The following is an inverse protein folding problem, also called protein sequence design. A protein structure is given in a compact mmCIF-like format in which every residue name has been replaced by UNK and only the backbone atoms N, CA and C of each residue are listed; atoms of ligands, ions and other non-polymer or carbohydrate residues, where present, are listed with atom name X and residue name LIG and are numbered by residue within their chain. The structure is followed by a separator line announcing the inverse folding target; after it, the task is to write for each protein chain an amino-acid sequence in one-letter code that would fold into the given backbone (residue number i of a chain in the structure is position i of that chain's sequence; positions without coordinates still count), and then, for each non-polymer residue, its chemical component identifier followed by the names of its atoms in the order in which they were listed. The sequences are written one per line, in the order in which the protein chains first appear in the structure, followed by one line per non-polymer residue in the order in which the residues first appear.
data_IF_802834396509
#
_entry.id   IF_802834396509
#
_cell.length_a   1.000
_cell.length_b   1.000
_cell.length_c   1.000
_cell.angle_alpha   90.00
_cell.angle_beta   90.00
_cell.angle_gamma   90.00
#
_symmetry.space_group_name_H-M   'P 1'
#
loop_
_entity.id
_entity.type
_entity.pdbx_description
1 polymer ?
#
# COMPACT_ATOMS: atom_id res chain seq x y z
N UNK A 1 36.20 1.62 15.40
CA UNK A 1 34.88 0.90 15.43
C UNK A 1 35.37 1.44 13.52
N UNK A 2 34.32 0.07 12.89
CA UNK A 2 34.02 0.52 11.71
C UNK A 2 33.44 1.16 10.85
N UNK A 3 34.34 2.58 10.22
CA UNK A 3 33.64 3.04 9.57
C UNK A 3 32.76 2.76 8.50
N UNK A 4 31.56 1.84 8.74
CA UNK A 4 30.74 1.25 8.04
C UNK A 4 29.56 2.76 7.42
N UNK A 5 28.71 2.87 6.73
CA UNK A 5 28.19 3.70 6.84
C UNK A 5 26.85 3.09 7.26
N UNK A 6 25.98 4.02 8.11
CA UNK A 6 24.63 3.50 8.38
C UNK A 6 23.50 3.76 7.48
N UNK A 7 22.42 3.00 7.78
CA UNK A 7 21.15 3.58 7.36
C UNK A 7 20.04 3.74 7.88
N UNK A 8 19.15 4.29 7.71
CA UNK A 8 17.64 5.10 8.36
C UNK A 8 16.65 3.81 7.73
N UNK A 9 15.77 3.27 8.34
CA UNK A 9 14.46 2.83 8.23
C UNK A 9 13.33 3.73 8.99
N UNK A 10 12.25 4.01 8.27
CA UNK A 10 11.44 4.94 8.80
C UNK A 10 9.94 4.16 9.21
N UNK A 11 9.75 3.17 9.87
CA UNK A 11 8.51 2.33 10.23
C UNK A 11 8.60 0.74 9.77
N UNK A 12 8.32 0.10 10.87
CA UNK A 12 8.10 -1.38 10.84
C UNK A 12 7.25 -1.93 10.80
N UNK A 13 6.09 -1.49 9.58
CA UNK A 13 5.39 -2.33 9.24
C UNK A 13 6.12 -3.46 8.01
N UNK A 14 4.84 -4.08 6.99
CA UNK A 14 5.22 -5.21 6.23
C UNK A 14 6.68 -4.39 5.65
N UNK A 15 6.36 -3.48 5.02
CA UNK A 15 7.32 -2.97 3.99
C UNK A 15 8.63 -2.62 5.06
N UNK A 16 8.92 -2.08 5.95
CA UNK A 16 10.06 -1.70 6.89
C UNK A 16 10.70 -3.09 7.36
N UNK A 17 9.70 -4.16 7.56
CA UNK A 17 10.34 -5.64 8.30
C UNK A 17 11.17 -6.39 7.07
N UNK A 18 10.49 -6.52 5.71
CA UNK A 18 11.46 -6.59 4.43
C UNK A 18 12.18 -6.03 4.30
N UNK A 19 12.18 -4.35 4.63
CA UNK A 19 13.98 -3.52 4.40
C UNK A 19 14.36 -3.80 5.12
N UNK A 20 14.69 -4.28 6.39
CA UNK A 20 15.19 -4.14 7.79
C UNK A 20 16.00 -5.92 7.25
N UNK A 21 15.09 -7.19 7.24
CA UNK A 21 15.73 -8.13 7.26
C UNK A 21 16.59 -7.84 5.81
N UNK A 22 16.12 -7.55 4.53
CA UNK A 22 16.79 -7.85 3.43
C UNK A 22 18.23 -7.15 3.46
N UNK A 23 18.25 -6.01 4.02
CA UNK A 23 19.39 -5.11 3.93
C UNK A 23 20.17 -5.83 5.50
N UNK A 24 19.55 -6.42 6.27
CA UNK A 24 21.01 -6.82 7.40
C UNK A 24 21.20 -7.98 6.97
N UNK A 25 20.62 -9.23 6.39
CA UNK A 25 21.44 -10.13 5.71
C UNK A 25 21.97 -9.91 4.78
N UNK A 26 22.13 -8.76 3.99
CA UNK A 26 23.44 -8.28 2.77
C UNK A 26 24.60 -7.68 3.81
N UNK A 27 24.27 -7.79 5.15
CA UNK A 27 25.23 -6.78 6.14
C UNK A 27 25.48 -5.33 6.25
N UNK A 28 24.62 -4.61 5.93
CA UNK A 28 24.28 -3.33 5.79
C UNK A 28 24.35 -3.08 7.69
N UNK A 29 23.93 -1.95 7.36
CA UNK A 29 24.05 -1.35 9.28
C UNK A 29 22.82 -0.23 9.09
N UNK A 30 21.54 -1.09 9.85
CA UNK A 30 20.66 -0.50 9.89
C UNK A 30 19.87 -0.20 10.77
N UNK A 31 19.36 1.46 11.45
CA UNK A 31 18.20 1.10 12.67
C UNK A 31 17.08 1.72 11.95
N UNK A 32 16.05 0.82 12.50
CA UNK A 32 14.56 0.99 12.05
C UNK A 32 14.13 1.71 13.51
N UNK A 33 13.20 2.56 13.02
CA UNK A 33 12.21 3.59 14.35
C UNK A 33 11.04 3.14 13.74
N UNK A 34 10.26 2.96 14.84
CA UNK A 34 8.64 2.44 14.77
C UNK A 34 8.08 3.52 15.56
N UNK A 35 7.06 4.32 15.35
CA UNK A 35 6.21 5.01 16.76
C UNK A 35 5.68 4.48 17.30
N UNK A 36 5.08 3.86 17.06
CA UNK A 36 4.49 2.80 17.82
C UNK A 36 5.35 1.86 18.56
N UNK A 37 4.37 0.88 19.98
CA UNK A 37 4.82 -0.14 20.91
C UNK A 37 4.91 -1.29 20.00
N UNK A 38 4.51 -1.77 18.68
CA UNK A 38 4.75 -3.07 18.14
C UNK A 38 4.77 -2.64 16.18
N UNK A 39 4.93 -3.46 16.03
CA UNK A 39 5.80 -3.80 14.99
C UNK A 39 4.19 -4.54 14.18
N UNK A 40 4.17 -4.27 12.38
CA UNK A 40 2.82 -4.50 11.91
C UNK A 40 2.15 -3.48 10.83
N UNK A 41 2.39 -1.61 11.28
CA UNK A 41 1.53 -0.67 10.94
C UNK A 41 -0.11 -0.72 10.22
N UNK A 42 -0.41 -0.53 9.81
CA UNK A 42 -1.89 -0.16 9.93
C UNK A 42 -2.62 -1.48 10.27
N UNK A 43 -1.82 -3.02 9.87
CA UNK A 43 -2.37 -3.74 9.81
C UNK A 43 -3.17 -4.28 11.99
N UNK A 44 -2.27 -3.24 12.74
CA UNK A 44 -2.80 -3.16 13.71
C UNK A 44 -4.35 -2.28 14.16
N UNK A 45 -4.34 -1.38 13.40
CA UNK A 45 -5.31 -0.55 13.43
C UNK A 45 -6.47 -0.71 12.51
N UNK A 46 -6.14 -1.72 11.35
CA UNK A 46 -8.05 -2.03 10.21
C UNK A 46 -8.79 -2.69 11.08
N UNK A 47 -9.68 -2.71 10.88
CA UNK A 47 -11.39 -3.50 10.69
C UNK A 47 -11.05 -5.48 11.37
N UNK A 48 -11.43 -5.25 12.30
CA UNK A 48 -11.87 -6.84 12.54
C UNK A 48 -12.11 -8.01 11.17
N UNK A 49 -13.06 -7.25 10.35
CA UNK A 49 -13.61 -8.24 9.19
C UNK A 49 -13.13 -8.40 8.37
N UNK A 50 -10.94 -7.64 8.44
CA UNK A 50 -10.37 -7.76 7.28
C UNK A 50 -9.64 -8.89 7.11
N UNK A 51 -9.70 -9.17 5.65
CA UNK A 51 -8.86 -10.43 4.86
C UNK A 51 -8.38 -9.92 3.55
N UNK A 52 -6.90 -10.79 3.44
CA UNK A 52 -6.20 -10.27 2.72
C UNK A 52 -7.06 -11.29 1.10
N UNK A 53 -6.84 -9.37 0.05
CA UNK A 53 -7.75 -10.05 -1.40
C UNK A 53 -6.85 -10.70 -1.91
N UNK A 54 -5.68 -11.29 -1.69
CA UNK A 54 -4.47 -11.99 -2.45
C UNK A 54 -4.61 -13.45 -1.87
N UNK A 55 -4.11 -14.49 -2.30
CA UNK A 55 -3.88 -16.06 -1.55
C UNK A 55 -2.41 -15.87 -0.55
N UNK A 56 -2.80 -16.64 0.20
CA UNK A 56 -1.13 -16.66 0.94
C UNK A 56 0.01 -17.48 0.15
N UNK A 57 -0.76 -18.34 -0.71
CA UNK A 57 0.40 -18.65 -1.31
C UNK A 57 1.79 -17.88 -2.36
N UNK A 58 0.71 -16.17 -2.12
CA UNK A 58 1.99 -15.56 -3.21
C UNK A 58 1.95 -14.01 -2.31
N UNK A 59 1.26 -14.28 -1.10
CA UNK A 59 1.56 -12.90 -0.07
C UNK A 59 2.30 -13.38 1.00
N UNK A 60 3.53 -13.47 0.89
CA UNK A 60 4.63 -13.69 2.01
C UNK A 60 6.21 -12.76 1.73
N UNK A 61 6.47 -12.60 2.43
CA UNK A 61 8.07 -12.45 2.81
C UNK A 61 8.79 -13.43 2.31
N UNK A 62 9.96 -13.07 1.62
CA UNK A 62 11.09 -14.03 0.79
C UNK A 62 11.57 -15.18 1.75
N UNK A 63 11.39 -16.16 1.34
CA UNK A 63 12.28 -17.44 2.01
C UNK A 63 11.19 -17.82 3.37
N UNK A 64 10.17 -16.64 3.87
CA UNK A 64 8.96 -17.37 5.02
C UNK A 64 7.62 -17.67 4.43
N UNK A 65 7.50 -18.69 3.67
CA UNK A 65 5.39 -18.52 3.60
C UNK A 65 5.01 -18.72 4.86
N UNK A 66 3.25 -18.44 4.20
CA UNK A 66 2.88 -18.06 5.62
C UNK A 66 2.12 -20.41 5.78
N UNK A 67 1.88 -20.41 7.50
CA UNK A 67 1.70 -21.72 7.60
C UNK A 67 0.59 -22.21 6.65
N UNK A 68 1.27 -24.02 6.83
CA UNK A 68 0.32 -24.08 5.95
C UNK A 68 -1.35 -24.60 6.41
N UNK A 69 -1.49 -24.61 7.92
CA UNK A 69 -2.95 -24.66 7.94
C UNK A 69 -3.43 -22.75 7.69
N UNK A 70 -3.19 -22.09 8.00
CA UNK A 70 -4.11 -20.61 7.57
C UNK A 70 -4.96 -20.89 6.25
N UNK A 71 -6.02 -19.77 6.46
CA UNK A 71 -7.14 -20.40 4.93
C UNK A 71 -6.27 -19.93 3.82
N UNK A 72 -7.06 -19.94 2.43
CA UNK A 72 -6.42 -19.36 1.37
C UNK A 72 -6.16 -17.60 1.66
N UNK A 73 -7.40 -17.03 2.14
CA UNK A 73 -7.10 -15.57 2.76
C UNK A 73 -7.20 -15.45 3.79
N UNK A 74 -6.19 -15.13 4.52
CA UNK A 74 -5.81 -15.19 6.11
C UNK A 74 -6.47 -14.08 6.53
N UNK A 75 -6.96 -13.89 7.83
CA UNK A 75 -7.64 -12.67 8.46
C UNK A 75 -6.34 -11.67 9.00
N UNK A 76 -6.97 -10.34 9.29
CA UNK A 76 -5.92 -9.18 10.01
C UNK A 76 -5.12 -10.24 11.13
N UNK A 77 -5.75 -11.07 11.92
CA UNK A 77 -5.33 -11.24 12.93
C UNK A 77 -3.85 -12.61 13.00
N UNK A 78 -4.09 -13.11 11.76
CA UNK A 78 -2.99 -13.81 11.34
C UNK A 78 -2.33 -13.44 10.67
N UNK A 79 -2.28 -12.47 10.15
CA UNK A 79 -1.42 -11.30 9.55
C UNK A 79 -0.28 -11.17 10.34
N UNK A 80 -1.58 -10.12 11.03
CA UNK A 80 -0.40 -9.90 12.85
C UNK A 80 0.32 -10.98 12.98
N UNK A 81 0.11 -12.19 13.55
CA UNK A 81 0.71 -13.17 14.15
C UNK A 81 1.93 -13.90 12.81
N UNK A 82 1.54 -13.81 11.32
CA UNK A 82 2.78 -14.14 10.46
C UNK A 82 3.80 -13.01 10.81
N UNK A 83 3.49 -11.64 11.11
CA UNK A 83 4.41 -10.93 10.43
C UNK A 83 5.27 -11.31 12.33
N UNK A 84 4.88 -10.82 13.10
CA UNK A 84 5.59 -11.31 14.51
C UNK A 84 6.42 -12.66 14.55
N UNK A 85 5.92 -13.32 13.96
CA UNK A 85 6.85 -15.25 13.48
C UNK A 85 7.90 -14.57 12.59
N UNK A 86 7.60 -14.09 11.88
CA UNK A 86 8.56 -13.19 11.11
C UNK A 86 9.63 -12.90 11.50
N UNK A 87 9.20 -11.92 12.18
CA UNK A 87 10.47 -10.48 13.13
C UNK A 87 10.99 -11.09 14.21
N UNK A 88 10.34 -12.47 14.78
CA UNK A 88 10.97 -13.09 15.72
C UNK A 88 12.02 -13.87 15.25
N UNK A 89 11.83 -15.18 14.14
CA UNK A 89 12.37 -16.02 13.24
C UNK A 89 13.81 -15.49 13.31
N UNK A 90 13.82 -14.19 12.49
CA UNK A 90 15.24 -13.59 11.85
C UNK A 90 15.85 -12.31 12.90
N UNK A 91 15.51 -12.62 14.34
CA UNK A 91 16.04 -11.70 15.37
C UNK A 91 15.86 -10.12 14.87
N UNK A 92 14.68 -9.35 14.53
CA UNK A 92 14.36 -8.26 13.75
C UNK A 92 14.29 -7.44 15.04
N UNK A 93 13.57 -7.80 15.95
CA UNK A 93 12.96 -7.06 17.21
C UNK A 93 14.22 -6.36 17.60
N UNK A 94 15.13 -7.08 18.16
CA UNK A 94 16.17 -6.33 18.90
C UNK A 94 17.05 -4.86 17.61
N UNK A 95 16.59 -4.61 16.62
CA UNK A 95 16.96 -3.50 15.29
C UNK A 95 16.13 -2.41 15.32
N UNK A 96 14.69 -2.84 16.02
CA UNK A 96 13.51 -1.41 15.90
C UNK A 96 13.94 -1.08 17.41
N UNK A 97 13.74 0.28 17.09
CA UNK A 97 13.67 1.08 18.23
C UNK A 97 12.00 1.58 18.29
N UNK A 98 11.18 1.05 19.03
CA UNK A 98 9.81 1.26 19.20
C UNK A 98 9.62 2.42 20.00
N UNK A 99 8.55 3.37 20.05
CA UNK A 99 8.02 4.22 20.30
C UNK A 99 8.80 5.08 20.10
N UNK A 100 9.58 5.54 18.62
CA UNK A 100 10.26 6.32 18.62
C UNK A 100 9.66 6.65 17.08
N UNK A 101 9.00 7.95 17.08
CA UNK A 101 8.82 8.64 15.53
C UNK A 101 10.19 9.57 15.62
N UNK A 102 10.39 9.59 14.38
CA UNK A 102 10.98 10.00 13.22
C UNK A 102 10.31 11.76 13.03
N UNK A 103 10.58 12.77 13.34
CA UNK A 103 10.12 13.92 13.51
C UNK A 103 10.43 15.09 12.52
N UNK A 104 12.01 14.18 11.98
CA UNK A 104 12.37 15.45 11.18
C UNK A 104 13.46 14.87 10.34
N UNK A 105 13.85 14.62 8.32
CA UNK A 105 15.20 14.73 7.99
C UNK A 105 15.11 15.62 6.96
N UNK A 106 16.61 15.85 7.24
CA UNK A 106 16.98 16.82 6.29
C UNK A 106 18.12 16.24 5.68
N UNK A 107 18.17 16.67 4.25
CA UNK A 107 19.89 16.27 3.22
C UNK A 107 20.46 16.83 4.28
N UNK A 108 21.51 16.42 3.75
CA UNK A 108 22.79 17.18 3.93
C UNK A 108 23.79 17.27 2.53
N UNK A 109 24.26 18.90 2.21
CA UNK A 109 24.44 19.05 1.21
C UNK A 109 23.40 19.82 0.34
N UNK A 110 23.51 19.70 -0.65
CA UNK A 110 21.70 20.34 -1.76
C UNK A 110 21.02 19.44 -1.85
N UNK A 111 21.33 17.91 -2.11
CA UNK A 111 20.54 16.90 -2.18
C UNK A 111 20.59 15.76 -1.30
N UNK A 112 21.55 15.64 -0.50
CA UNK A 112 21.40 14.61 0.04
C UNK A 112 22.60 13.88 -0.45
N UNK A 113 23.64 13.87 -1.11
CA UNK A 113 24.63 13.50 -1.57
C UNK A 113 25.68 13.45 -0.25
N UNK A 114 25.24 14.30 0.71
CA UNK A 114 26.78 14.14 2.13
C UNK A 114 25.69 13.38 3.17
N UNK A 115 24.51 12.80 2.63
CA UNK A 115 23.65 11.82 3.63
C UNK A 115 22.59 12.82 3.95
N UNK A 116 22.10 11.96 5.41
CA UNK A 116 20.83 12.76 5.92
C UNK A 116 21.02 12.96 7.60
N UNK A 117 20.89 13.98 7.98
CA UNK A 117 20.08 14.05 9.65
C UNK A 117 18.64 13.47 9.86
N UNK A 118 18.60 12.57 10.45
CA UNK A 118 17.78 12.27 10.35
C UNK A 118 17.18 12.67 12.66
N UNK A 119 16.13 13.68 12.75
CA UNK A 119 15.85 13.85 14.20
C UNK A 119 14.29 13.18 14.75
N UNK A 120 14.83 12.37 15.81
CA UNK A 120 13.62 11.36 16.46
C UNK A 120 12.64 12.64 17.48
N UNK A 121 11.41 12.66 17.88
CA UNK A 121 10.52 13.07 18.38
C UNK A 121 11.18 13.44 20.06
N UNK A 122 12.14 13.22 20.48
CA UNK A 122 12.92 13.50 21.78
C UNK A 122 13.94 14.34 21.55
N UNK A 123 14.04 15.01 20.25
CA UNK A 123 14.92 15.65 19.61
C UNK A 123 16.35 15.47 19.65
N UNK A 124 16.35 13.85 19.65
CA UNK A 124 18.00 13.60 19.50
C UNK A 124 18.09 13.73 17.56
N UNK A 125 19.03 13.82 17.48
CA UNK A 125 19.67 14.11 15.98
C UNK A 125 20.98 12.94 15.25
N UNK A 126 20.67 12.21 14.45
CA UNK A 126 21.65 11.04 14.05
C UNK A 126 21.41 11.38 12.59
N UNK A 127 23.19 11.02 12.16
CA UNK A 127 23.39 11.28 11.00
C UNK A 127 23.47 9.80 10.37
N UNK A 128 22.63 9.71 8.88
CA UNK A 128 22.67 8.16 7.98
C UNK A 128 23.48 8.72 6.70
N UNK A 129 23.90 7.63 6.22
CA UNK A 129 24.16 7.48 4.25
C UNK A 129 22.54 7.83 3.54
N UNK A 130 22.00 7.32 4.38
CA UNK A 130 20.23 6.67 3.52
C UNK A 130 19.39 6.54 4.21
N UNK A 131 18.38 7.20 3.70
CA UNK A 131 17.03 7.15 4.84
C UNK A 131 16.12 6.26 3.62
N UNK A 132 15.64 5.11 4.20
CA UNK A 132 14.23 3.82 3.34
C UNK A 132 13.12 4.32 4.21
N UNK A 133 12.27 5.52 3.42
CA UNK A 133 10.79 5.70 3.99
C UNK A 133 9.64 4.27 3.89
N UNK A 134 9.67 3.44 4.78
CA UNK A 134 8.35 2.82 5.07
C UNK A 134 7.06 3.09 5.86
N UNK A 135 6.97 4.15 5.87
CA UNK A 135 5.76 4.54 6.54
C UNK A 135 4.90 4.67 5.86
N UNK A 136 4.29 3.92 5.30
CA UNK A 136 2.98 3.23 4.80
C UNK A 136 2.60 4.72 3.74
N UNK A 137 1.04 4.46 3.48
CA UNK A 137 -0.06 5.51 2.92
C UNK A 137 -0.82 4.93 3.17
N UNK A 138 -1.74 4.23 4.26
CA UNK A 138 -2.67 3.81 4.69
C UNK A 138 -3.04 4.17 6.41
N UNK A 139 -2.74 5.48 6.36
CA UNK A 139 -2.98 6.34 7.65
C UNK A 139 -3.40 7.32 7.83
N UNK A 140 -3.66 7.99 6.92
CA UNK A 140 -3.85 9.66 7.16
C UNK A 140 -4.97 9.98 6.31
N UNK A 141 -6.47 9.58 7.21
CA UNK A 141 -7.46 9.69 6.85
C UNK A 141 -8.14 10.42 5.83
N UNK A 142 -8.32 10.37 4.59
CA UNK A 142 -9.04 11.41 4.04
C UNK A 142 -10.65 11.34 4.26
N UNK A 143 -11.12 12.67 5.11
CA UNK A 143 -12.63 12.57 5.22
C UNK A 143 -12.60 14.20 3.98
N UNK A 144 -13.88 13.96 3.20
CA UNK A 144 -14.55 15.35 2.21
C UNK A 144 -15.23 15.94 3.31
N UNK A 145 -14.87 17.36 2.87
CA UNK A 145 -15.01 18.71 3.15
C UNK A 145 -16.83 18.52 4.13
N UNK A 146 -17.29 18.06 3.15
CA UNK A 146 -18.85 17.99 3.52
C UNK A 146 -19.34 17.17 4.55
N UNK A 147 -18.17 16.31 4.55
CA UNK A 147 -18.25 15.18 5.93
C UNK A 147 -18.47 16.03 7.41
N UNK A 148 -17.66 17.11 7.56
CA UNK A 148 -17.59 17.76 8.46
C UNK A 148 -18.67 18.47 8.98
N UNK A 149 -20.10 18.34 8.31
CA UNK A 149 -21.37 18.99 8.53
C UNK A 149 -22.07 17.78 9.25
N UNK A 150 -21.77 16.59 9.47
CA UNK A 150 -22.58 15.23 10.25
C UNK A 150 -22.21 15.55 11.40
N UNK A 151 -23.83 15.11 12.10
CA UNK A 151 -23.72 15.71 13.74
C UNK A 151 -24.11 14.53 13.86
N UNK A 152 -23.61 12.98 13.32
CA UNK A 152 -24.31 11.52 14.04
C UNK A 152 -22.62 11.28 14.19
N UNK A 153 -22.50 9.78 14.51
CA UNK A 153 -21.41 9.15 14.09
C UNK A 153 -20.44 8.98 13.05
N UNK A 154 -19.59 9.86 13.24
CA UNK A 154 -19.07 10.02 12.18
C UNK A 154 -17.41 9.05 12.06
N UNK A 155 -17.37 8.24 11.31
CA UNK A 155 -15.78 7.23 11.70
C UNK A 155 -14.83 6.53 9.82
N UNK A 156 -13.89 6.67 9.99
CA UNK A 156 -13.13 6.68 8.66
C UNK A 156 -12.74 5.46 9.06
N UNK A 157 -12.72 4.64 7.82
CA UNK A 157 -12.19 3.26 7.75
C UNK A 157 -11.15 3.20 8.26
N UNK A 158 -10.11 3.93 8.36
CA UNK A 158 -8.85 3.59 9.03
C UNK A 158 -9.01 3.65 10.72
N UNK A 159 -10.27 4.07 11.38
CA UNK A 159 -10.11 4.28 12.40
C UNK A 159 -11.62 3.28 12.69
N UNK A 160 -12.13 2.62 11.72
CA UNK A 160 -13.15 2.02 12.52
C UNK A 160 -12.63 0.33 12.80
N UNK A 161 -12.95 -0.26 13.52
CA UNK A 161 -12.98 -1.58 14.28
C UNK A 161 -13.67 -3.15 13.92
N UNK A 162 -15.09 -2.74 14.37
CA UNK A 162 -16.11 -2.92 14.24
C UNK A 162 -17.43 -2.67 14.46
N UNK A 163 -18.61 -2.92 14.32
CA UNK A 163 -19.78 -3.40 14.49
C UNK A 163 -20.34 -2.29 15.65
N UNK A 164 -19.88 -2.96 16.97
CA UNK A 164 -20.14 -2.08 18.52
C UNK A 164 -19.79 -0.35 18.14
N UNK A 165 -18.77 0.02 17.32
CA UNK A 165 -18.45 1.85 17.26
C UNK A 165 -20.21 2.10 16.69
N UNK A 166 -20.72 1.55 15.93
CA UNK A 166 -21.78 2.08 14.95
C UNK A 166 -22.91 1.70 15.13
N UNK A 167 -24.49 2.45 14.82
CA UNK A 167 -25.64 2.20 15.64
C UNK A 167 -26.49 2.79 14.14
N UNK A 168 -27.66 2.11 14.19
CA UNK A 168 -29.10 2.82 13.84
C UNK A 168 -28.82 2.79 12.15
N UNK A 169 -29.14 3.39 11.83
CA UNK A 169 -29.22 3.54 9.91
C UNK A 169 -27.92 3.94 9.63
N UNK A 170 -27.03 3.02 8.98
CA UNK A 170 -25.54 3.57 8.67
C UNK A 170 -25.58 4.11 6.83
N UNK A 171 -24.83 4.99 6.58
CA UNK A 171 -24.33 5.03 5.38
C UNK A 171 -22.94 5.26 5.05
N UNK A 172 -22.11 3.85 4.11
CA UNK A 172 -21.31 3.57 3.74
C UNK A 172 -20.76 4.61 2.63
N UNK A 173 -19.86 5.43 2.70
CA UNK A 173 -19.16 6.24 1.64
C UNK A 173 -17.67 5.92 0.85
N UNK A 174 -18.26 5.45 -0.18
CA UNK A 174 -16.73 5.02 -1.05
C UNK A 174 -17.24 3.44 -1.25
N UNK A 175 -16.76 3.21 -2.75
CA UNK A 175 -17.15 2.14 -3.52
C UNK A 175 -15.56 1.00 -3.59
N UNK A 176 -14.60 1.34 -2.81
CA UNK A 176 -13.46 0.43 -2.95
C UNK A 176 -13.76 -1.00 -2.10
N UNK A 177 -12.72 -1.23 -1.80
CA UNK A 177 -12.69 -2.66 -1.37
C UNK A 177 -13.23 -2.66 0.54
N UNK A 178 -12.64 -1.64 1.51
CA UNK A 178 -13.09 -1.44 2.28
C UNK A 178 -14.54 -0.89 2.56
N UNK A 179 -14.63 0.20 1.54
CA UNK A 179 -16.37 0.61 1.64
C UNK A 179 -17.24 -0.74 1.09
N UNK A 180 -16.42 -1.77 0.57
CA UNK A 180 -17.96 -2.88 0.64
C UNK A 180 -17.24 -4.33 1.88
N UNK A 181 -16.54 -3.62 2.32
CA UNK A 181 -16.60 -4.97 3.97
C UNK A 181 -17.23 -4.13 4.87
N UNK A 182 -17.12 -2.42 4.87
CA UNK A 182 -17.59 -1.97 5.86
C UNK A 182 -19.43 -2.13 5.50
N UNK A 183 -20.04 -2.11 4.23
CA UNK A 183 -21.13 -2.19 4.11
C UNK A 183 -21.35 -3.70 4.17
N UNK A 184 -20.82 -4.53 3.86
CA UNK A 184 -21.02 -6.07 4.35
C UNK A 184 -20.97 -6.39 6.10
N UNK A 185 -20.33 -5.65 6.87
CA UNK A 185 -20.10 -5.71 8.21
C UNK A 185 -21.30 -5.11 9.23
N UNK A 186 -21.78 -4.24 8.87
CA UNK A 186 -22.90 -3.22 9.01
C UNK A 186 -24.23 -3.81 8.53
N UNK A 187 -24.66 -4.85 7.46
CA UNK A 187 -25.72 -5.74 6.91
C UNK A 187 -25.58 -7.01 7.54
N UNK A 188 -24.79 -7.48 8.42
CA UNK A 188 -24.22 -8.74 8.93
C UNK A 188 -24.76 -8.45 10.55
N UNK A 189 -24.70 -7.53 10.89
CA UNK A 189 -24.78 -7.25 12.20
C UNK A 189 -26.19 -6.22 12.39
N UNK A 190 -27.14 -6.70 11.26
CA UNK A 190 -28.44 -6.40 10.77
C UNK A 190 -28.99 -4.55 10.97
N UNK A 191 -28.00 -3.97 10.73
CA UNK A 191 -28.09 -2.77 10.43
C UNK A 191 -29.01 -2.04 9.43
N UNK A 192 -29.37 -0.80 9.21
CA UNK A 192 -29.88 -0.43 8.69
C UNK A 192 -29.15 0.53 7.05
N UNK A 193 -28.21 -0.47 6.46
CA UNK A 193 -27.47 0.00 5.45
C UNK A 193 -27.26 0.33 4.37
N UNK A 194 -27.14 1.60 4.16
CA UNK A 194 -27.10 2.04 2.49
C UNK A 194 -25.40 2.19 1.97
N UNK A 195 -25.02 1.83 1.08
CA UNK A 195 -23.54 2.23 0.43
C UNK A 195 -23.81 3.49 -0.68
N UNK A 196 -22.85 4.67 -0.39
CA UNK A 196 -23.01 6.15 -1.38
C UNK A 196 -22.26 5.74 -2.58
N UNK A 197 -22.45 5.39 -3.29
CA UNK A 197 -21.46 5.05 -5.05
C UNK A 197 -21.54 6.47 -6.15
N UNK A 198 -20.60 7.08 -6.05
CA UNK A 198 -20.12 8.28 -7.19
C UNK A 198 -19.56 7.37 -8.07
N UNK A 199 -18.76 6.56 -8.47
CA UNK A 199 -18.45 5.93 -9.60
C UNK A 199 -19.00 4.74 -10.14
N UNK A 200 -19.37 3.93 -10.59
CA UNK A 200 -19.50 2.56 -10.91
C UNK A 200 -18.17 1.52 -10.88
N UNK A 201 -17.93 0.23 -10.54
CA UNK A 201 -16.73 -0.50 -10.75
C UNK A 201 -16.96 -1.80 -11.31
N UNK A 202 -16.00 -2.04 -11.57
CA UNK A 202 -16.06 -3.64 -11.68
C UNK A 202 -15.72 -4.54 -10.76
N UNK A 203 -16.30 -5.64 -10.57
CA UNK A 203 -16.59 -6.82 -9.55
C UNK A 203 -15.59 -7.62 -10.06
N UNK A 204 -14.47 -8.44 -9.40
CA UNK A 204 -13.93 -9.69 -9.05
C UNK A 204 -13.99 -10.60 -8.46
N UNK A 205 -14.25 -11.70 -8.29
CA UNK A 205 -14.56 -12.53 -6.93
C UNK A 205 -13.09 -12.74 -6.95
N UNK A 206 -12.83 -13.35 -5.45
CA UNK A 206 -11.49 -13.66 -5.03
C UNK A 206 -11.17 -15.16 -5.52
N UNK A 207 -11.96 -16.04 -5.93
CA UNK A 207 -11.88 -17.21 -6.46
C UNK A 207 -12.76 -17.68 -7.30
N UNK A 208 -12.43 -18.20 -8.45
CA UNK A 208 -13.08 -18.93 -9.72
C UNK A 208 -12.78 -20.43 -9.53
N UNK A 209 -13.88 -21.30 -10.27
CA UNK A 209 -14.03 -22.73 -10.00
C UNK A 209 -13.31 -23.23 -8.59
N UNK A 210 -13.22 -22.66 -7.41
CA UNK A 210 -12.44 -23.10 -5.92
C UNK A 210 -10.99 -22.26 -6.08
N UNK A 211 -10.29 -21.87 -6.88
CA UNK A 211 -9.04 -21.46 -6.97
C UNK A 211 -9.01 -19.89 -6.98
N UNK A 212 -8.10 -19.70 -6.38
CA UNK A 212 -7.90 -17.97 -6.39
C UNK A 212 -7.88 -17.08 -7.66
N UNK A 213 -8.04 -16.64 -8.02
CA UNK A 213 -8.17 -16.07 -9.59
C UNK A 213 -7.03 -15.59 -10.04
N UNK A 214 -5.74 -15.70 -9.41
CA UNK A 214 -4.65 -15.48 -9.83
C UNK A 214 -3.86 -16.52 -10.32
N UNK A 215 -4.78 -17.95 -9.41
CA UNK A 215 -3.92 -19.13 -10.34
C UNK A 215 -4.30 -20.05 -10.89
N UNK A 216 -5.05 -19.34 -11.57
CA UNK A 216 -5.59 -20.20 -12.76
C UNK A 216 -4.69 -20.72 -13.29
N UNK A 217 -4.92 -22.30 -13.92
CA UNK A 217 -3.66 -22.81 -14.65
C UNK A 217 -3.85 -21.83 -16.32
N UNK A 218 -5.06 -22.12 -16.78
CA UNK A 218 -5.16 -21.30 -17.97
C UNK A 218 -4.86 -19.87 -18.44
N UNK A 219 -4.76 -18.77 -17.42
CA UNK A 219 -4.29 -17.90 -17.39
C UNK A 219 -2.94 -17.67 -17.53
N UNK A 220 -2.45 -18.22 -16.91
CA UNK A 220 -0.10 -18.02 -17.28
C UNK A 220 0.38 -18.88 -18.55
N UNK A 221 -0.74 -18.75 -19.26
CA UNK A 221 -0.47 -19.96 -20.87
C UNK A 221 -0.74 -18.66 -21.92
N UNK A 222 -1.78 -17.43 -21.75
CA UNK A 222 -2.12 -16.86 -22.68
C UNK A 222 -1.55 -15.23 -22.36
N UNK A 223 -1.50 -14.79 -23.76
CA UNK A 223 -1.13 -13.44 -24.30
C UNK A 223 -1.82 -12.74 -23.26
N UNK A 224 -1.39 -11.37 -22.31
CA UNK A 224 -2.10 -10.34 -21.68
C UNK A 224 -3.72 -10.00 -22.18
N UNK A 225 -3.78 -9.75 -23.40
CA UNK A 225 -5.13 -9.07 -24.18
C UNK A 225 -6.33 -10.19 -23.69
N UNK A 226 -5.51 -11.79 -23.92
CA UNK A 226 -6.07 -12.97 -23.74
C UNK A 226 -6.54 -13.40 -22.34
N UNK A 227 -5.90 -13.12 -21.79
CA UNK A 227 -5.94 -13.02 -20.08
C UNK A 227 -7.05 -11.97 -19.71
N UNK A 228 -7.12 -11.01 -20.14
CA UNK A 228 -8.23 -9.50 -19.68
C UNK A 228 -9.40 -10.16 -20.36
N UNK A 229 -9.39 -10.55 -21.43
CA UNK A 229 -10.44 -11.07 -21.96
C UNK A 229 -11.39 -12.27 -21.41
N UNK A 230 -10.51 -13.07 -21.42
CA UNK A 230 -11.12 -14.61 -20.33
C UNK A 230 -11.36 -14.32 -19.04
N UNK A 231 -10.78 -13.51 -18.69
CA UNK A 231 -11.42 -12.81 -17.01
C UNK A 231 -12.38 -12.35 -17.21
N UNK A 232 -12.48 -10.62 -17.98
CA UNK A 232 -14.11 -10.39 -17.75
C UNK A 232 -15.20 -11.63 -17.94
N UNK A 233 -14.97 -12.27 -19.17
CA UNK A 233 -15.80 -13.48 -19.42
C UNK A 233 -16.34 -14.05 -18.08
N UNK A 234 -15.28 -14.71 -17.15
CA UNK A 234 -15.12 -15.35 -16.13
C UNK A 234 -15.84 -14.40 -15.23
N UNK A 235 -15.47 -13.00 -15.24
CA UNK A 235 -16.14 -12.09 -14.36
C UNK A 235 -17.28 -11.93 -14.37
N UNK A 236 -18.18 -11.89 -15.93
CA UNK A 236 -19.60 -12.11 -16.32
C UNK A 236 -20.32 -13.01 -16.13
N UNK A 237 -19.63 -14.10 -15.84
CA UNK A 237 -20.55 -15.66 -15.68
C UNK A 237 -20.49 -16.13 -14.08
N UNK A 238 -19.40 -14.95 -13.26
CA UNK A 238 -19.76 -15.69 -12.01
C UNK A 238 -20.11 -14.56 -11.18
N UNK A 239 -20.15 -13.42 -11.61
CA UNK A 239 -20.94 -12.35 -11.15
C UNK A 239 -22.36 -11.26 -11.57
N UNK A 240 -22.42 -11.83 -12.94
CA UNK A 240 -22.99 -10.80 -13.82
C UNK A 240 -22.44 -9.42 -13.83
N UNK A 241 -23.25 -8.32 -14.51
CA UNK A 241 -23.15 -6.50 -14.26
C UNK A 241 -23.76 -6.34 -14.19
N UNK A 242 -23.34 -4.80 -13.30
CA UNK A 242 -24.53 -4.21 -12.39
C UNK A 242 -25.60 -4.13 -12.93
N UNK A 243 -26.38 -4.50 -13.97
CA UNK A 243 -27.71 -4.25 -14.29
C UNK A 243 -28.07 -5.63 -13.57
N UNK A 244 -28.04 -6.37 -13.34
CA UNK A 244 -28.11 -7.68 -11.91
C UNK A 244 -28.75 -7.25 -10.60
N UNK A 245 -28.19 -5.56 -10.20
CA UNK A 245 -27.83 -5.19 -9.12
C UNK A 245 -28.53 -4.38 -8.55
N UNK A 246 -29.77 -3.83 -8.08
CA UNK A 246 -30.65 -3.10 -7.55
C UNK A 246 -29.46 -1.67 -7.03
N UNK A 247 -29.72 -0.49 -8.12
CA UNK A 247 -28.89 0.56 -8.03
C UNK A 247 -27.75 0.91 -8.42
N UNK A 248 -26.89 -0.34 -8.56
CA UNK A 248 -25.63 0.27 -8.71
C UNK A 248 -25.19 0.61 -9.73
N UNK A 249 -24.67 1.43 -10.25
CA UNK A 249 -24.24 2.18 -11.41
C UNK A 249 -23.04 1.43 -11.91
N UNK A 250 -23.20 1.51 -13.48
CA UNK A 250 -22.60 1.16 -14.93
C UNK A 250 -20.67 1.77 -14.26
N UNK A 251 -20.23 0.16 -14.97
CA UNK A 251 -18.58 0.81 -14.53
C UNK A 251 -18.27 1.75 -15.55
N UNK A 252 -17.67 2.82 -15.12
CA UNK A 252 -16.65 3.43 -16.28
C UNK A 252 -15.81 2.99 -17.05
N UNK A 253 -15.36 1.71 -16.96
CA UNK A 253 -14.15 1.13 -18.14
C UNK A 253 -14.60 -0.87 -17.92
N UNK A 254 -15.12 -1.41 -18.43
CA UNK A 254 -14.27 -2.44 -18.40
C UNK A 254 -13.11 -3.69 -18.86
N UNK A 255 -12.10 -2.28 -19.17
CA UNK A 255 -10.92 -2.55 -18.71
C UNK A 255 -10.32 -2.48 -17.14
N UNK A 256 -9.72 -3.87 -16.88
CA UNK A 256 -9.17 -4.13 -15.60
C UNK A 256 -7.74 -3.36 -15.49
N UNK A 257 -7.28 -2.87 -16.23
CA UNK A 257 -5.76 -1.87 -15.87
C UNK A 257 -6.22 -0.72 -15.84
N UNK A 258 -7.44 -0.09 -16.62
CA UNK A 258 -7.32 1.19 -16.58
C UNK A 258 -8.32 1.57 -15.28
N UNK A 259 -9.06 0.22 -14.38
CA UNK A 259 -9.57 0.77 -13.20
C UNK A 259 -9.27 -0.59 -12.12
N UNK A 260 -8.74 0.11 -10.88
CA UNK A 260 -8.98 -1.57 -9.84
C UNK A 260 -10.14 -1.88 -9.53
N UNK A 261 -10.61 -3.01 -10.06
CA UNK A 261 -11.75 -4.25 -9.58
C UNK A 261 -11.68 -4.01 -7.98
N UNK A 262 -13.18 -3.79 -8.11
CA UNK A 262 -13.50 -4.33 -6.40
C UNK A 262 -13.42 -5.76 -6.33
N UNK A 263 -12.67 -6.33 -5.50
CA UNK A 263 -12.74 -7.78 -4.70
C UNK A 263 -13.30 -8.38 -4.12
N UNK A 264 -14.60 -8.11 -3.82
CA UNK A 264 -15.97 -8.23 -2.56
C UNK A 264 -17.06 -8.34 -3.29
N UNK A 265 -17.97 -10.02 -3.67
CA UNK A 265 -18.85 -10.93 -3.98
C UNK A 265 -19.90 -10.73 -3.45
N UNK A 266 -19.34 -10.68 -1.79
CA UNK A 266 -20.89 -10.88 -0.56
C UNK A 266 -21.53 -9.00 -0.57
N UNK A 267 -20.83 -8.09 -0.94
CA UNK A 267 -21.29 -6.98 -1.13
C UNK A 267 -22.70 -7.30 -1.91
N UNK A 268 -22.43 -7.54 -3.71
CA UNK A 268 -23.70 -7.40 -4.95
C UNK A 268 -24.56 -8.94 -3.73
N UNK A 269 -23.90 -10.02 -3.46
CA UNK A 269 -24.96 -11.24 -2.30
C UNK A 269 -26.05 -10.19 -1.71
N UNK A 270 -25.69 -8.84 -0.38
CA UNK A 270 -26.39 -8.24 0.38
C UNK A 270 -27.14 -7.77 -0.64
N UNK A 271 -26.82 -6.55 -1.73
CA UNK A 271 -27.81 -5.46 -2.04
C UNK A 271 -29.05 -6.65 -2.83
N UNK A 272 -28.37 -8.04 -3.88
CA UNK A 272 -29.55 -8.70 -4.33
C UNK A 272 -30.78 -9.26 -3.08
N UNK A 273 -30.11 -9.42 -2.18
CA UNK A 273 -31.06 -9.75 -0.93
C UNK A 273 -31.82 -8.50 0.26
N UNK A 274 -31.84 -7.33 -0.53
CA UNK A 274 -32.53 -6.00 0.16
C UNK A 274 -31.87 -5.77 1.64
N UNK A 275 -30.42 -6.23 1.75
CA UNK A 275 -29.92 -6.12 3.42
C UNK A 275 -28.92 -4.69 2.94
N UNK A 276 -28.30 -4.28 1.54
CA UNK A 276 -27.58 -3.26 1.60
C UNK A 276 -28.61 -2.24 0.59
N UNK A 277 -29.01 -0.84 0.85
CA UNK A 277 -29.17 -0.16 -0.15
C UNK A 277 -28.36 0.71 -1.15
N UNK A 278 -28.64 1.34 -2.06
CA UNK A 278 -27.23 1.76 -2.85
C UNK A 278 -27.66 2.91 -3.01
N UNK A 279 -27.39 4.41 -3.15
CA UNK A 279 -27.64 5.49 -2.76
C UNK A 279 -26.54 5.89 -4.15
N UNK A 280 -26.50 7.11 -4.85
CA UNK A 280 -26.10 8.05 -5.34
C UNK A 280 -24.90 8.86 -4.35
N UNK A 281 -23.95 9.38 -5.14
CA UNK A 281 -23.11 10.65 -4.89
C UNK A 281 -23.18 11.22 -3.46
N UNK A 282 -22.58 11.61 -2.67
CA UNK A 282 -23.53 13.09 -1.33
C UNK A 282 -23.23 14.57 -2.38
N UNK A 283 -24.42 15.29 -1.91
CA UNK A 283 -24.11 16.26 -2.32
C UNK A 283 -24.17 17.25 -1.68
N UNK A 284 -25.32 17.19 -0.40
CA UNK A 284 -24.81 18.32 1.09
C UNK A 284 -25.07 17.38 2.09
N UNK A 285 -24.84 17.55 3.26
CA UNK A 285 -25.02 16.79 4.42
C UNK A 285 -25.68 18.39 5.28
N UNK A 286 -26.39 18.23 6.48
CA UNK A 286 -26.87 19.38 7.47
C UNK A 286 -27.29 18.46 8.60
N UNK A 287 -26.70 18.35 9.59
CA UNK A 287 -26.92 17.26 10.41
C UNK A 287 -27.06 15.76 10.26
N UNK A 288 -27.77 15.31 10.20
CA UNK A 288 -28.38 13.91 10.16
C UNK A 288 -28.55 13.71 8.95
N UNK A 289 -29.26 14.81 8.32
CA UNK A 289 -29.90 14.57 6.76
C UNK A 289 -28.91 14.55 5.79
N UNK A 290 -28.93 13.51 5.03
CA UNK A 290 -28.11 13.88 3.93
C UNK A 290 -28.65 13.78 2.25
N UNK A 291 -28.38 14.48 1.79
CA UNK A 291 -28.64 14.94 0.32
C UNK A 291 -27.62 14.58 -1.08
N UNK A 292 -28.29 13.52 -1.75
CA UNK A 292 -27.49 12.85 -2.61
C UNK A 292 -27.27 13.72 -3.66
N UNK A 293 -26.56 13.06 -4.93
CA UNK A 293 -26.95 13.76 -6.12
C UNK A 293 -28.03 13.56 -7.12
N UNK A 294 -28.61 12.89 -7.31
CA UNK A 294 -30.04 12.37 -7.73
C UNK A 294 -31.35 14.12 -6.68
N UNK A 295 -31.14 14.25 -5.85
CA UNK A 295 -31.53 15.18 -5.20
C UNK A 295 -32.99 14.54 -3.70
N UNK A 296 -32.53 12.93 -3.92
CA UNK A 296 -33.32 12.16 -2.78
C UNK A 296 -32.51 12.79 -1.46
N UNK A 297 -33.04 12.24 -0.47
CA UNK A 297 -32.63 12.61 0.92
C UNK A 297 -32.79 11.45 2.16
N UNK A 298 -32.35 11.40 2.89
CA UNK A 298 -32.44 10.31 3.73
C UNK A 298 -31.69 11.05 5.24
N UNK A 299 -31.72 10.22 6.42
CA UNK A 299 -31.15 10.67 7.83
C UNK A 299 -30.44 9.61 8.29
N UNK A 300 -29.23 9.48 8.97
CA UNK A 300 -28.74 8.78 9.35
C UNK A 300 -28.45 8.86 10.42
N UNK A 301 -27.70 7.64 11.36
CA UNK A 301 -27.46 7.86 12.90
C UNK A 301 -26.05 7.71 12.64
N UNK A 302 -25.16 7.02 11.65
CA UNK A 302 -23.63 6.42 11.49
C UNK A 302 -23.42 7.17 9.95
N UNK A 303 -22.28 7.58 9.62
CA UNK A 303 -21.47 7.07 8.75
C UNK A 303 -20.45 6.71 8.83
N UNK A 304 -19.65 5.92 8.08
CA UNK A 304 -18.52 5.24 7.37
C UNK A 304 -17.64 5.74 6.36
N UNK A 305 -16.69 6.75 6.53
CA UNK A 305 -15.87 7.21 5.29
C UNK A 305 -14.87 5.71 5.08
N UNK A 306 -15.41 5.17 3.53
CA UNK A 306 -14.01 4.55 2.59
C UNK A 306 -13.25 5.19 2.05
N UNK A 307 -13.26 6.69 1.88
CA UNK A 307 -13.04 8.12 1.26
C UNK A 307 -11.50 7.79 0.82
N UNK A 308 -10.77 6.72 1.07
CA UNK A 308 -9.58 6.90 1.23
C UNK A 308 -8.53 7.64 2.36
N UNK A 309 -6.98 7.67 1.89
CA UNK A 309 -5.77 7.85 2.79
C UNK A 309 -5.24 9.32 1.47
N UNK A 310 -4.81 10.17 2.33
CA UNK A 310 -3.56 10.94 2.14
C UNK A 310 -2.21 9.98 2.39
N UNK A 311 -1.33 10.47 1.02
CA UNK A 311 0.14 10.49 1.31
C UNK A 311 0.74 11.35 1.84
N UNK A 312 1.42 11.23 3.07
CA UNK A 312 1.92 11.89 3.75
C UNK A 312 3.49 11.13 3.98
N UNK A 313 4.15 12.66 4.29
CA UNK A 313 5.57 12.62 4.91
C UNK A 313 5.46 13.15 5.88
N UNK A 314 5.50 13.26 7.13
CA UNK A 314 5.47 14.39 7.39
C UNK A 314 6.91 14.62 8.15
N UNK A 315 7.59 13.86 8.18
CA UNK A 315 8.94 14.26 8.78
C UNK A 315 10.20 14.97 7.31
N UNK A 316 9.72 15.23 6.57
CA UNK A 316 10.10 15.67 5.21
C UNK A 316 9.61 16.93 4.48
N UNK A 317 10.25 17.82 4.48
CA UNK A 317 9.82 19.28 4.00
C UNK A 317 9.13 18.90 2.50
N UNK A 318 7.82 18.95 2.42
CA UNK A 318 7.28 18.81 0.76
C UNK A 318 8.12 19.45 -0.29
N UNK A 319 8.37 20.62 0.53
CA UNK A 319 9.22 21.81 -1.37
C UNK A 319 10.44 21.28 -1.32
N UNK A 320 11.24 20.15 -1.00
CA UNK A 320 12.24 19.45 -1.29
C UNK A 320 12.10 17.98 -2.46
N UNK A 321 10.60 18.21 -2.80
CA UNK A 321 10.03 16.76 -3.48
C UNK A 321 9.30 17.44 -4.26
N UNK A 322 9.15 16.98 -5.68
CA UNK A 322 8.59 16.87 -6.70
C UNK A 322 7.36 15.90 -6.49
N UNK A 323 5.47 16.99 -6.44
CA UNK A 323 4.53 16.42 -6.30
C UNK A 323 3.87 16.72 -7.53
N UNK A 324 2.77 15.27 -7.65
CA UNK A 324 1.83 15.30 -8.61
C UNK A 324 0.38 14.34 -7.92
N UNK A 325 -0.70 14.64 -8.01
CA UNK A 325 -1.78 14.42 -7.78
C UNK A 325 -1.78 13.79 -6.16
N UNK A 326 -1.14 14.73 -5.57
CA UNK A 326 -1.10 14.11 -3.98
C UNK A 326 0.05 12.93 -3.37
N UNK A 327 0.65 12.91 -4.16
CA UNK A 327 2.15 12.08 -3.70
C UNK A 327 3.37 12.23 -4.75
N UNK A 328 4.60 11.89 -4.12
CA UNK A 328 5.94 12.41 -4.52
C UNK A 328 6.01 11.84 -5.84
N UNK A 329 6.42 12.59 -6.81
CA UNK A 329 7.39 11.31 -8.06
C UNK A 329 8.27 10.33 -7.98
N UNK A 330 8.46 9.80 -8.65
CA UNK A 330 9.47 8.26 -8.15
C UNK A 330 10.05 7.80 -9.70
N UNK A 331 11.23 7.20 -9.32
CA UNK A 331 11.31 6.37 -10.64
C UNK A 331 11.71 5.00 -9.87
N UNK A 332 12.20 4.07 -10.92
CA UNK A 332 13.49 3.14 -10.61
C UNK A 332 12.61 2.10 -9.79
N UNK A 333 11.32 1.64 -10.52
CA UNK A 333 10.38 0.65 -9.57
C UNK A 333 9.46 1.28 -8.61
N UNK A 334 9.52 2.84 -8.45
CA UNK A 334 8.81 3.50 -7.10
C UNK A 334 10.07 3.42 -6.14
N UNK A 335 10.99 3.32 -6.22
CA UNK A 335 12.00 3.49 -5.26
C UNK A 335 12.58 4.91 -5.01
N UNK A 336 12.87 5.58 -5.56
CA UNK A 336 13.35 6.75 -5.79
C UNK A 336 12.60 7.87 -6.14
N UNK A 337 13.15 9.02 -5.59
CA UNK A 337 12.44 10.76 -5.62
C UNK A 337 13.35 10.82 -7.03
N UNK A 338 12.74 12.06 -7.47
CA UNK A 338 13.74 12.65 -8.99
C UNK A 338 14.59 13.63 -8.63
N UNK A 339 14.83 13.44 -7.60
CA UNK A 339 16.30 14.70 -7.55
C UNK A 339 16.86 14.90 -5.86
N UNK A 340 16.04 13.84 -5.19
CA UNK A 340 17.10 13.56 -3.68
C UNK A 340 17.86 12.28 -3.65
N UNK A 341 19.19 12.38 -3.37
CA UNK A 341 19.66 11.21 -3.12
C UNK A 341 19.90 10.88 -2.02
N UNK A 342 20.09 9.23 -1.88
CA UNK A 342 20.06 8.69 -0.90
C UNK A 342 18.81 8.34 0.31
N UNK A 343 17.75 9.28 -0.13
CA UNK A 343 16.22 9.25 0.01
C UNK A 343 15.99 7.83 -0.66
N UNK A 344 15.18 6.92 -0.29
CA UNK A 344 14.57 5.97 -0.95
C UNK A 344 13.22 5.41 -0.40
N UNK A 345 11.95 4.88 -1.17
CA UNK A 345 10.41 4.58 -0.99
C UNK A 345 10.73 2.92 -1.33
N UNK A 346 9.55 2.13 -0.20
CA UNK A 346 9.64 0.73 0.82
C UNK A 346 8.21 1.22 0.71
N UNK A 347 7.33 0.48 -0.46
CA UNK A 347 5.79 0.35 -0.18
C UNK A 347 5.32 1.14 -0.22
N UNK A 348 5.53 2.63 -0.90
CA UNK A 348 5.25 3.42 -1.47
C UNK A 348 4.10 3.59 -3.04
N UNK A 349 4.62 3.10 -4.13
CA UNK A 349 4.51 2.04 -5.10
C UNK A 349 3.53 0.63 -4.62
N UNK A 350 2.50 0.30 -5.53
CA UNK A 350 2.00 -0.50 -4.51
C UNK A 350 1.26 -1.47 -5.82
N UNK A 351 2.02 -2.09 -6.91
CA UNK A 351 1.81 -2.91 -7.90
C UNK A 351 0.59 -3.77 -7.42
N UNK A 352 -0.46 -4.40 -8.18
CA UNK A 352 -2.09 -4.60 -7.80
C UNK A 352 -1.38 -6.22 -8.01
N UNK A 353 -1.76 -6.55 -6.59
CA UNK A 353 -1.55 -7.80 -6.43
C UNK A 353 -0.33 -8.69 -4.59
N UNK A 354 0.22 -9.52 -4.70
CA UNK A 354 0.48 -9.35 -3.29
C UNK A 354 1.76 -8.59 -3.12
N UNK A 355 1.85 -7.94 -1.87
CA UNK A 355 3.02 -6.67 -1.96
C UNK A 355 4.32 -7.03 -1.32
N UNK A 356 3.82 -7.99 0.01
CA UNK A 356 5.46 -8.31 0.24
C UNK A 356 6.48 -8.41 -0.51
N UNK A 357 6.53 -9.66 -1.47
CA UNK A 357 7.75 -10.05 -2.43
C UNK A 357 8.07 -8.15 -2.92
N UNK A 358 7.02 -7.56 -3.26
CA UNK A 358 7.17 -5.96 -3.82
C UNK A 358 8.03 -5.33 -2.90
N UNK A 359 7.82 -5.58 -1.79
CA UNK A 359 8.96 -4.94 -0.77
C UNK A 359 10.07 -5.06 -0.59
N UNK A 360 10.37 -6.56 -0.65
CA UNK A 360 11.85 -7.66 -1.20
C UNK A 360 12.37 -6.63 -2.22
N UNK A 361 11.68 -6.98 -3.31
CA UNK A 361 11.91 -6.63 -4.56
C UNK A 361 12.53 -5.03 -4.51
N UNK A 362 11.64 -4.40 -4.14
CA UNK A 362 12.35 -2.70 -4.02
C UNK A 362 13.55 -2.98 -3.16
N UNK A 363 13.38 -3.22 -1.96
CA UNK A 363 14.79 -3.46 -1.40
C UNK A 363 16.08 -3.92 -1.84
N UNK A 364 15.90 -4.99 -2.65
CA UNK A 364 17.15 -5.00 -3.85
C UNK A 364 17.64 -4.32 -4.46
N UNK A 365 17.27 -3.58 -5.27
CA UNK A 365 16.85 -2.38 -6.07
C UNK A 365 17.73 -1.69 -5.30
N UNK A 366 17.13 -0.72 -4.17
CA UNK A 366 17.98 -0.01 -3.12
C UNK A 366 19.03 -0.38 -2.64
N UNK A 367 19.40 -1.43 -2.19
CA UNK A 367 20.68 -1.99 -2.34
C UNK A 367 21.67 -1.90 -2.82
N UNK A 368 21.43 -1.98 -4.33
CA UNK A 368 21.99 -1.88 -5.45
C UNK A 368 22.52 0.08 -5.84
N UNK A 369 21.29 0.50 -5.54
CA UNK A 369 22.13 2.69 -5.63
C UNK A 369 23.23 2.29 -4.33
N UNK A 370 22.47 1.81 -3.37
CA UNK A 370 23.24 2.07 -2.04
C UNK A 370 24.76 1.44 -2.42
N UNK A 371 25.17 0.62 -2.93
CA UNK A 371 26.63 0.07 -3.31
C UNK A 371 27.25 0.81 -4.51
N UNK A 372 26.33 1.53 -5.28
CA UNK A 372 26.97 2.40 -6.59
C UNK A 372 27.09 3.48 -5.61
N UNK A 373 26.41 4.23 -4.83
CA UNK A 373 26.78 5.36 -3.74
C UNK A 373 28.11 5.24 -3.09
N UNK A 374 28.14 4.09 -2.61
CA UNK A 374 29.51 3.70 -2.10
C UNK A 374 31.04 3.44 -2.43
N UNK A 375 30.56 3.18 -4.17
CA UNK A 375 31.43 3.47 -4.86
C UNK A 375 31.98 4.95 -5.36
N UNK A 376 31.20 5.81 -4.88
CA UNK A 376 31.40 6.94 -5.21
C UNK A 376 30.44 8.12 -6.84
N UNK A 377 29.63 6.77 -7.00
CA UNK A 377 28.96 7.08 -7.91
C UNK A 377 27.84 8.31 -7.19
N UNK A 378 27.78 9.08 -8.31
CA UNK A 378 26.69 10.26 -7.81
C UNK A 378 25.72 10.82 -8.64
N UNK A 379 24.59 11.90 -8.34
CA UNK A 379 23.55 11.87 -9.39
C UNK A 379 22.28 10.94 -9.39
N UNK A 380 22.40 9.98 -9.02
CA UNK A 380 21.36 8.68 -9.49
C UNK A 380 20.44 9.41 -9.67
N UNK A 381 19.79 9.38 -8.81
CA UNK A 381 18.13 10.00 -8.40
C UNK A 381 17.76 11.12 -9.41
N UNK A 382 18.59 12.09 -10.21
CA UNK A 382 18.81 12.74 -11.15
C UNK A 382 19.01 12.01 -12.50
N UNK A 383 19.36 11.33 -12.61
CA UNK A 383 19.82 10.35 -13.69
C UNK A 383 18.81 9.39 -14.12
N UNK A 384 18.36 8.26 -13.09
CA UNK A 384 17.26 7.63 -13.44
C UNK A 384 16.02 8.77 -13.62
N UNK A 385 15.69 9.47 -13.56
CA UNK A 385 14.52 10.72 -13.57
C UNK A 385 14.64 11.70 -15.15
N UNK A 386 15.86 11.57 -15.36
CA UNK A 386 16.58 11.71 -16.88
C UNK A 386 16.19 10.53 -17.84
N UNK A 387 16.20 9.04 -17.27
CA UNK A 387 16.10 7.99 -18.02
C UNK A 387 14.55 7.41 -18.37
N UNK A 388 14.00 7.46 -17.00
CA UNK A 388 12.35 6.90 -16.83
C UNK A 388 11.84 7.84 -16.97
N UNK A 389 10.57 7.79 -17.04
CA UNK A 389 9.06 8.56 -16.95
C UNK A 389 8.87 8.55 -15.35
N UNK A 390 9.28 9.70 -14.64
CA UNK A 390 8.68 9.63 -13.22
C UNK A 390 7.18 9.42 -12.94
N UNK A 391 6.64 8.58 -12.41
CA UNK A 391 5.31 8.63 -11.95
C UNK A 391 5.30 8.54 -10.47
N UNK A 392 3.53 9.40 -9.72
CA UNK A 392 3.05 9.63 -8.74
C UNK A 392 1.85 8.76 -8.10
N UNK A 393 1.54 7.81 -9.05
CA UNK A 393 0.59 6.41 -8.88
C UNK A 393 0.92 5.96 -7.67
N UNK A 394 -0.27 5.38 -6.44
CA UNK A 394 -0.25 4.74 -5.26
C UNK A 394 0.26 2.98 -6.22
N UNK A 395 -1.97 2.88 -6.82
CA UNK A 395 -1.94 2.09 -7.42
C UNK A 395 -1.53 1.80 -8.86
N UNK A 396 -0.98 1.01 -8.91
CA UNK A 396 -0.02 0.38 -10.76
C UNK A 396 -0.52 -0.79 -10.99
N UNK A 397 -0.62 -0.69 -12.31
CA UNK A 397 -0.44 -2.31 -13.29
C UNK A 397 0.37 -2.99 -13.53
N UNK A 398 0.09 -4.64 -12.40
CA UNK A 398 1.77 -5.11 -12.31
C UNK A 398 3.03 -5.19 -13.16
N UNK A 399 1.70 -5.42 -14.49
CA UNK A 399 2.80 -5.59 -15.60
C UNK A 399 3.47 -4.41 -15.88
N UNK A 400 3.13 -3.46 -16.01
CA UNK A 400 3.84 -1.94 -16.02
C UNK A 400 4.95 -1.59 -15.19
N UNK A 401 4.27 -1.67 -13.67
CA UNK A 401 5.59 -2.03 -12.41
C UNK A 401 6.89 -2.68 -12.97
N UNK A 402 6.20 -4.07 -13.55
CA UNK A 402 7.70 -4.98 -13.82
C UNK A 402 8.43 -4.70 -15.06
N UNK A 403 7.53 -4.12 -15.82
CA UNK A 403 8.43 -3.46 -16.72
C UNK A 403 9.10 -2.66 -16.51
N UNK A 404 8.64 -1.68 -15.53
CA UNK A 404 9.65 -0.75 -15.08
C UNK A 404 10.98 -1.20 -14.31
N UNK A 405 10.55 -2.02 -13.23
CA UNK A 405 11.39 -3.00 -12.77
C UNK A 405 12.57 -3.79 -13.54
N UNK A 406 12.67 -4.30 -14.38
CA UNK A 406 13.40 -5.40 -15.55
C UNK A 406 14.29 -3.84 -16.24
N UNK A 407 13.49 -2.76 -16.15
CA UNK A 407 14.35 -2.06 -16.90
C UNK A 407 15.31 -1.05 -16.07
N UNK A 408 14.96 -1.12 -14.79
CA UNK A 408 15.78 -0.20 -14.32
C UNK A 408 17.06 -1.17 -13.45
N UNK A 409 16.53 -2.61 -13.46
CA UNK A 409 17.57 -3.71 -13.41
C UNK A 409 18.80 -3.78 -14.06
N UNK A 410 18.49 -3.52 -15.79
CA UNK A 410 19.25 -3.63 -16.98
C UNK A 410 20.23 -2.20 -16.74
N UNK A 411 19.18 -0.79 -15.96
CA UNK A 411 20.14 0.22 -15.73
C UNK A 411 21.34 0.16 -14.82
N UNK A 412 21.08 -0.58 -13.82
CA UNK A 412 21.68 -0.75 -13.10
C UNK A 412 22.97 -1.48 -13.27
N UNK A 413 22.74 -2.77 -14.29
CA UNK A 413 23.88 -3.55 -14.69
C UNK A 413 24.49 -3.16 -15.34
N UNK A 414 24.27 -1.92 -16.36
CA UNK A 414 25.02 -0.93 -16.85
C UNK A 414 25.88 -0.53 -16.16
N UNK A 415 25.62 0.31 -14.83
CA UNK A 415 26.25 1.41 -14.12
C UNK A 415 27.49 0.35 -13.17
N UNK A 416 26.96 -0.53 -13.04
CA UNK A 416 27.84 -1.46 -12.06
C UNK A 416 29.13 -2.36 -13.18
N UNK A 417 28.57 -2.30 -14.50
CA UNK A 417 29.37 -2.45 -15.19
C UNK A 417 30.89 -1.34 -15.51
N UNK A 418 30.26 -0.02 -15.55
CA UNK A 418 31.30 0.80 -15.26
C UNK A 418 32.05 1.32 -13.99
N UNK A 419 32.07 0.27 -13.01
CA UNK A 419 32.68 0.62 -11.63
C UNK A 419 34.14 -0.08 -12.06
N UNK A 420 35.06 0.50 -11.57
CA UNK A 420 36.42 0.53 -11.40
C UNK A 420 36.25 -1.33 -11.00
N UNK A 421 37.48 -2.25 -11.37
CA UNK A 421 37.36 -3.47 -10.82
C UNK A 421 37.86 -3.18 -9.29
N UNK A 422 37.44 -4.10 -8.13
CA UNK A 422 37.66 -3.95 -6.75
C UNK A 422 39.21 -4.00 -6.79
N UNK A 423 39.66 -3.60 -6.18
CA UNK A 423 41.27 -3.86 -6.20
C UNK A 423 41.83 -5.05 -5.04
N UNK A 424 42.69 -5.64 -5.75
CA UNK A 424 42.95 -7.00 -5.29
C UNK A 424 43.58 -6.87 -3.23
N UNK A 425 42.22 -7.96 -3.31
CA UNK A 425 42.75 -7.94 -1.56
C UNK A 425 43.80 -8.45 -1.19
N UNK A 426 44.46 -7.59 -0.22
CA UNK A 426 45.92 -7.96 -0.04
C UNK A 426 45.53 -9.58 0.16
N UNK A 427 46.84 -10.25 -0.18
CA UNK A 427 46.66 -11.76 -0.06
C UNK A 427 47.59 -11.46 1.66
N UNK A 428 46.72 -12.29 2.47
CA UNK A 428 47.31 -12.20 4.03
C UNK A 428 48.50 -13.20 3.96
N UNK A 429 49.82 -12.74 4.06
CA UNK A 429 51.02 -13.68 3.91
C UNK A 429 51.18 -14.55 5.70
#
# INVERSE_FOLDING_TARGET
MSNQPRYCIIGAGAAGLAALKTMTDAGFQVDCFEKSAQIGGHWNTDYDALHLITPKSSSFFDGFPMPADYPVYPSRDQIKTYMNAYTDQFGLREKITFNTAVSAIKPLGDNGEAGWDVTLADGTTKRYAGVLVANGHLWDCKVPEVGKRFTGISIHSGEYRNVQQIKGKVLVVGFGNSGCDLAVDAAQARLDTTIAIRRGQLFQPKTVFGLPRGELPLLGQLAPEQQNMIMNMLIMASVGTHKNYPGLPAPETYDLDAQPPVVNTLLLYWIQHGRIKVAPGIDTIEGKTVTFTDGSQADYDTILWATGFNTRLPFLDESLLQWRDGAPLRTAAMTLPTNLEGLFYIGLGAPRGPQWPVYCEQTKLVMRFLKLRASGMKGLAAKFAQLQTADSRIDIVKREWLANYQETQNQLDVLELALPAPAPQPQLA
#
